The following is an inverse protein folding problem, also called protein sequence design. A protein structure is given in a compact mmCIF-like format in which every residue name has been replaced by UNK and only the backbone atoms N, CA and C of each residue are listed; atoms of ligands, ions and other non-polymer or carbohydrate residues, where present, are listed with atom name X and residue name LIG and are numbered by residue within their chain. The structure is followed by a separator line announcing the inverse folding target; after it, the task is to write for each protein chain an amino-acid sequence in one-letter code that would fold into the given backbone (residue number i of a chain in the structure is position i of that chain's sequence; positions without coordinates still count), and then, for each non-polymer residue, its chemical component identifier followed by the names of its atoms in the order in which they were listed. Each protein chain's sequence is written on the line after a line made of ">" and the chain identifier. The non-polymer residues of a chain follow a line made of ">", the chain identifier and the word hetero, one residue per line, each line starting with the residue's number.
data_IF_687599697772
#
_entry.id   IF_687599697772
#
_cell.length_a   1.000
_cell.length_b   1.000
_cell.length_c   1.000
_cell.angle_alpha   90.00
_cell.angle_beta   90.00
_cell.angle_gamma   90.00
#
_symmetry.space_group_name_H-M   'P 1'
#
loop_
_entity.id
_entity.type
_entity.pdbx_description
1 polymer ?
#
# COMPACT_ATOMS: atom_id res chain seq x y z
N UNK A 1 18.01 1.40 10.32
CA UNK A 1 18.66 1.18 9.35
C UNK A 1 19.86 2.54 9.15
N UNK A 2 19.78 3.62 8.65
CA UNK A 2 20.86 4.30 9.17
C UNK A 2 22.05 4.30 9.69
N UNK A 3 21.85 3.76 10.77
CA UNK A 3 22.94 2.90 11.89
C UNK A 3 23.24 1.77 11.23
N UNK A 4 22.77 0.88 10.63
CA UNK A 4 23.19 0.09 10.16
C UNK A 4 24.68 -0.12 9.03
N UNK A 5 24.39 1.11 8.24
CA UNK A 5 24.94 1.28 6.89
C UNK A 5 26.49 2.24 7.98
N UNK A 6 26.08 3.10 8.54
CA UNK A 6 27.40 3.61 9.32
C UNK A 6 27.95 2.76 9.92
N UNK A 7 27.37 1.74 10.44
CA UNK A 7 28.29 0.57 11.15
C UNK A 7 29.12 -0.40 10.93
N UNK A 8 28.63 -0.63 9.38
CA UNK A 8 29.72 -1.53 8.70
C UNK A 8 30.25 -1.36 7.58
N UNK A 9 30.63 -0.05 7.40
CA UNK A 9 31.12 0.45 5.80
C UNK A 9 32.05 2.20 6.11
N UNK A 10 31.27 2.60 7.40
CA UNK A 10 31.92 3.55 7.81
C UNK A 10 32.99 4.74 6.89
N UNK A 11 32.16 4.99 5.27
CA UNK A 11 32.29 6.12 4.59
C UNK A 11 32.47 7.41 4.67
N UNK A 12 34.03 8.00 3.99
CA UNK A 12 33.56 9.37 4.26
C UNK A 12 32.99 10.17 3.45
N UNK A 13 32.09 10.62 3.67
CA UNK A 13 30.97 11.15 3.30
C UNK A 13 31.18 13.10 2.97
N UNK A 14 32.62 13.08 3.62
CA UNK A 14 32.29 14.51 3.54
C UNK A 14 33.21 14.80 1.88
N UNK A 15 33.58 13.55 1.22
CA UNK A 15 34.51 13.83 -0.39
C UNK A 15 32.97 13.72 -1.20
N UNK A 16 31.83 13.28 -1.09
CA UNK A 16 30.80 13.31 -2.00
C UNK A 16 30.52 14.70 -2.42
N UNK A 17 29.92 14.59 -3.55
CA UNK A 17 29.88 15.31 -5.01
C UNK A 17 28.69 15.62 -5.44
N UNK A 18 27.99 16.68 -5.32
CA UNK A 18 26.24 16.23 -5.54
C UNK A 18 26.30 17.95 -7.34
N UNK A 19 25.92 17.76 -7.92
CA UNK A 19 24.96 18.77 -9.14
C UNK A 19 25.39 18.03 -10.17
N UNK A 20 25.19 19.16 -11.60
CA UNK A 20 25.39 18.61 -12.29
C UNK A 20 26.90 19.16 -12.94
N UNK A 21 27.46 18.01 -14.07
CA UNK A 21 28.67 18.25 -14.36
C UNK A 21 29.65 17.41 -13.44
N UNK A 22 29.15 17.40 -12.41
CA UNK A 22 30.15 16.45 -10.94
C UNK A 22 30.30 14.88 -11.28
N UNK A 23 31.02 14.27 -11.74
CA UNK A 23 31.24 12.97 -11.40
C UNK A 23 31.67 12.26 -9.76
N UNK A 24 30.36 11.59 -9.86
CA UNK A 24 30.68 10.62 -8.08
C UNK A 24 31.61 9.71 -8.44
N UNK A 25 32.30 9.51 -7.27
CA UNK A 25 33.05 8.08 -6.89
C UNK A 25 32.19 7.13 -7.36
N UNK A 26 32.93 5.23 -7.14
CA UNK A 26 32.25 4.63 -7.56
C UNK A 26 31.84 4.07 -5.82
N UNK A 27 32.06 4.27 -5.19
CA UNK A 27 32.23 4.53 -3.27
C UNK A 27 30.63 5.34 -2.72
N UNK A 28 30.50 6.84 -3.75
CA UNK A 28 29.89 7.39 -3.47
C UNK A 28 28.17 6.88 -3.93
N UNK A 29 28.29 6.27 -5.23
CA UNK A 29 27.54 5.46 -5.86
C UNK A 29 26.96 4.26 -5.27
N UNK A 30 27.92 3.53 -4.89
CA UNK A 30 27.70 2.03 -4.31
C UNK A 30 26.82 2.61 -2.74
N UNK A 31 27.24 3.62 -2.12
CA UNK A 31 26.48 4.33 -0.60
C UNK A 31 25.31 4.83 -1.11
N UNK A 32 25.42 5.97 -1.85
CA UNK A 32 23.44 6.32 -2.37
C UNK A 32 22.90 5.26 -2.84
N UNK A 33 22.78 3.66 -3.69
CA UNK A 33 22.48 2.87 -4.03
C UNK A 33 21.66 2.10 -2.76
N UNK A 34 22.92 1.83 -1.69
CA UNK A 34 22.44 0.89 -0.84
C UNK A 34 21.81 1.81 0.54
N UNK A 35 21.80 3.11 0.74
CA UNK A 35 20.67 4.17 1.44
C UNK A 35 19.24 4.05 0.46
N UNK A 36 19.35 4.06 -0.41
CA UNK A 36 17.76 4.06 -1.71
C UNK A 36 17.84 2.84 -1.08
N UNK A 37 18.16 1.07 -0.76
CA UNK A 37 17.16 0.51 -0.78
C UNK A 37 17.37 0.21 0.64
N UNK A 38 17.86 0.57 1.34
CA UNK A 38 17.35 0.66 3.25
C UNK A 38 15.96 1.61 2.68
N UNK A 39 16.26 2.67 1.96
CA UNK A 39 14.55 3.26 2.28
C UNK A 39 13.69 2.77 1.62
N UNK A 40 13.97 1.71 1.07
CA UNK A 40 12.37 1.17 -0.06
C UNK A 40 12.17 -0.28 0.80
N UNK A 41 13.41 -0.44 1.67
CA UNK A 41 12.79 -1.69 2.50
C UNK A 41 12.36 -1.06 3.48
N UNK A 42 12.28 0.06 4.25
CA UNK A 42 11.77 0.89 5.50
C UNK A 42 10.07 1.41 4.88
N UNK A 43 10.13 1.44 3.62
CA UNK A 43 8.49 2.27 3.05
C UNK A 43 8.44 0.41 3.00
N UNK A 44 8.34 -0.70 2.52
CA UNK A 44 7.69 -1.94 2.48
C UNK A 44 7.53 -2.43 3.47
N UNK A 45 8.32 -2.14 4.73
CA UNK A 45 7.92 -2.44 6.22
C UNK A 45 6.72 -2.16 6.51
N UNK A 46 6.55 -0.81 6.32
CA UNK A 46 5.46 0.22 6.31
C UNK A 46 4.12 -0.07 5.90
N UNK A 47 4.04 -0.55 4.63
CA UNK A 47 3.26 -0.83 3.27
C UNK A 47 2.78 -2.29 4.36
N UNK A 48 3.77 -3.00 4.17
CA UNK A 48 3.14 -4.54 4.92
C UNK A 48 2.34 -4.55 6.30
N UNK A 49 2.85 -3.89 7.05
CA UNK A 49 2.40 -3.31 8.31
C UNK A 49 0.54 -2.70 7.87
N UNK A 50 0.85 -1.71 7.57
CA UNK A 50 -0.64 -1.25 7.58
C UNK A 50 -1.47 -1.90 6.18
N UNK A 51 -0.70 -2.92 5.56
CA UNK A 51 -1.67 -3.93 4.90
C UNK A 51 -1.86 -4.93 5.53
N UNK A 52 -1.23 -5.43 6.26
CA UNK A 52 -1.52 -6.79 7.21
C UNK A 52 -1.70 -7.82 7.03
N UNK A 53 -2.08 -8.91 7.46
CA UNK A 53 -2.03 -10.32 7.31
C UNK A 53 -3.63 -10.50 6.45
N UNK A 54 -4.39 -9.91 6.68
CA UNK A 54 -6.03 -10.32 6.17
C UNK A 54 -6.39 -9.79 4.69
N UNK A 55 -5.25 -9.04 3.57
CA UNK A 55 -5.92 -8.32 2.85
C UNK A 55 -4.63 -7.94 2.20
N UNK A 56 -4.94 -7.66 0.84
CA UNK A 56 -4.14 -8.01 -0.52
C UNK A 56 -3.87 -6.50 -1.03
N UNK A 57 -4.34 -5.37 -0.78
CA UNK A 57 -4.27 -4.48 -1.29
C UNK A 57 -5.22 -3.05 -0.36
N UNK A 58 -4.50 -1.94 -0.76
CA UNK A 58 -5.07 -0.58 -0.10
C UNK A 58 -5.13 0.39 -0.31
N UNK A 59 -6.41 1.70 -0.49
CA UNK A 59 -5.69 2.58 -0.69
C UNK A 59 -4.41 3.90 -0.46
N UNK A 60 -3.77 4.01 -1.24
CA UNK A 60 -2.73 5.17 -0.56
C UNK A 60 -3.36 6.18 0.36
N UNK A 61 -4.51 6.80 0.54
CA UNK A 61 -5.80 8.01 0.94
C UNK A 61 -6.36 7.42 1.87
N UNK A 62 -7.69 6.05 1.46
CA UNK A 62 -7.45 5.63 2.82
C UNK A 62 -7.54 4.35 2.70
N UNK A 63 -6.67 3.91 3.86
CA UNK A 63 -5.93 3.14 3.91
C UNK A 63 -6.96 1.70 4.54
N UNK A 64 -8.24 2.14 4.66
CA UNK A 64 -9.27 1.09 5.37
C UNK A 64 -9.51 0.34 3.93
N UNK A 65 -10.12 1.00 2.68
CA UNK A 65 -10.64 0.70 1.60
C UNK A 65 -9.91 -0.23 0.59
N UNK A 66 -10.21 -1.03 0.11
CA UNK A 66 -9.47 -2.20 -0.87
C UNK A 66 -10.22 -2.24 -2.24
N UNK A 67 -8.87 -2.32 -2.97
CA UNK A 67 -9.15 -2.49 -4.59
C UNK A 67 -10.13 -3.53 -4.76
N UNK A 68 -11.29 -2.89 -5.50
CA UNK A 68 -12.41 -4.03 -6.25
C UNK A 68 -12.53 -3.65 -7.54
N UNK A 69 -13.18 -4.55 -8.36
CA UNK A 69 -13.58 -4.27 -9.32
C UNK A 69 -15.15 -4.02 -9.78
N UNK A 70 -14.79 -2.95 -10.14
CA UNK A 70 -16.39 -2.19 -9.99
C UNK A 70 -16.88 -2.76 -11.49
N UNK A 71 -18.29 -2.60 -11.07
CA UNK A 71 -19.51 -2.71 -12.39
C UNK A 71 -18.77 -1.72 -13.65
N UNK A 72 -18.37 -2.82 -14.78
CA UNK A 72 -18.34 -1.79 -15.98
C UNK A 72 -19.24 -0.63 -16.31
N UNK A 73 -19.05 0.51 -15.88
CA UNK A 73 -19.98 1.75 -16.91
C UNK A 73 -20.24 1.44 -17.87
N UNK A 74 -21.29 2.05 -19.07
CA UNK A 74 -21.74 2.32 -19.74
C UNK A 74 -20.75 2.45 -21.09
N UNK A 75 -19.74 3.05 -20.50
CA UNK A 75 -18.20 3.52 -21.46
C UNK A 75 -17.69 2.40 -21.59
N UNK A 76 -17.32 1.22 -20.50
CA UNK A 76 -16.35 0.03 -20.96
C UNK A 76 -15.98 0.14 -19.83
N UNK A 77 -15.49 0.92 -18.99
CA UNK A 77 -14.55 1.23 -18.24
C UNK A 77 -14.28 0.11 -16.84
N UNK A 78 -13.85 -0.76 -16.76
CA UNK A 78 -13.51 -1.86 -16.10
C UNK A 78 -12.30 -1.81 -15.07
N UNK A 79 -12.30 -0.38 -14.17
CA UNK A 79 -11.39 -0.23 -13.33
C UNK A 79 -11.33 -0.78 -11.84
N UNK A 80 -9.87 -1.06 -11.45
CA UNK A 80 -9.94 -1.64 -10.15
C UNK A 80 -9.65 -0.05 -9.24
N UNK A 81 -10.20 0.07 -8.45
CA UNK A 81 -10.72 1.31 -7.18
C UNK A 81 -10.89 1.06 -6.13
N UNK A 82 -10.66 1.86 -5.21
CA UNK A 82 -10.58 1.62 -3.79
C UNK A 82 -12.29 1.61 -3.40
N UNK A 83 -12.71 0.59 -2.69
CA UNK A 83 -13.88 0.48 -2.42
C UNK A 83 -14.41 -0.27 -0.71
N UNK A 84 -15.56 -0.36 -0.54
CA UNK A 84 -15.97 -1.18 0.61
C UNK A 84 -17.04 -1.42 -0.29
N UNK A 85 -17.91 -2.85 -0.06
CA UNK A 85 -19.11 -3.73 -0.29
C UNK A 85 -20.11 -3.29 0.23
N UNK A 86 -20.83 -2.45 0.19
CA UNK A 86 -22.12 -2.01 1.13
C UNK A 86 -23.41 -3.05 1.02
N UNK A 87 -23.70 -3.68 1.97
CA UNK A 87 -24.97 -4.71 1.64
C UNK A 87 -26.30 -4.45 3.21
N UNK A 88 -26.96 -4.62 2.31
CA UNK A 88 -28.56 -3.95 2.77
C UNK A 88 -28.95 -4.99 2.88
N UNK A 89 -29.71 -5.81 4.02
CA UNK A 89 -31.13 -6.57 4.29
C UNK A 89 -32.28 -5.86 4.74
N UNK A 90 -33.39 -6.43 3.26
CA UNK A 90 -34.67 -5.69 4.03
C UNK A 90 -35.49 -6.95 4.06
N UNK A 91 -36.20 -6.66 4.65
CA UNK A 91 -37.76 -7.63 5.27
C UNK A 91 -39.06 -6.64 5.25
N UNK A 92 -39.78 -7.41 4.78
CA UNK A 92 -41.18 -6.84 5.00
C UNK A 92 -41.07 -4.76 4.81
N UNK A 93 -40.54 -4.56 3.79
CA UNK A 93 -40.72 -3.59 2.91
C UNK A 93 -39.63 -2.17 4.29
N UNK A 94 -38.62 -2.96 4.95
CA UNK A 94 -37.90 -2.65 6.36
C UNK A 94 -36.30 -2.72 5.58
N UNK A 95 -35.57 -1.58 5.81
CA UNK A 95 -34.21 -2.42 6.11
C UNK A 95 -33.65 -2.70 7.52
N UNK A 96 -33.73 -4.42 7.66
CA UNK A 96 -33.43 -4.75 9.03
C UNK A 96 -32.02 -4.81 9.25
N UNK A 97 -30.61 -4.64 8.21
CA UNK A 97 -29.17 -4.40 8.52
C UNK A 97 -28.94 -4.40 7.38
N UNK A 98 -28.03 -3.10 7.53
CA UNK A 98 -27.08 -2.59 7.08
C UNK A 98 -25.51 -3.12 7.25
N UNK A 99 -24.58 -3.34 6.40
CA UNK A 99 -23.43 -3.93 6.69
C UNK A 99 -22.31 -3.05 5.66
N UNK A 100 -21.01 -2.70 6.21
CA UNK A 100 -19.76 -2.34 5.42
C UNK A 100 -18.70 -2.63 5.61
N UNK A 101 -18.32 -3.87 4.38
CA UNK A 101 -17.37 -5.07 4.05
C UNK A 101 -16.10 -4.34 3.52
N UNK A 102 -14.94 -4.55 3.81
CA UNK A 102 -13.81 -4.37 3.18
C UNK A 102 -13.62 -5.87 2.37
N UNK A 103 -14.18 -6.49 2.56
CA UNK A 103 -14.22 -7.96 2.00
C UNK A 103 -15.03 -7.42 0.17
N UNK A 104 -13.85 -8.17 -1.00
CA UNK A 104 -14.79 -8.11 -2.37
C UNK A 104 -15.87 -8.53 -2.49
N UNK A 105 -15.84 -9.75 -1.59
CA UNK A 105 -17.03 -11.36 -2.01
C UNK A 105 -17.89 -10.88 -0.95
N UNK A 106 -19.08 -10.96 -0.99
CA UNK A 106 -20.13 -11.45 -0.26
C UNK A 106 -20.41 -12.37 0.41
N UNK A 107 -19.74 -13.45 0.06
CA UNK A 107 -20.21 -14.49 0.51
C UNK A 107 -20.16 -14.62 2.24
N UNK A 108 -18.72 -14.40 2.71
CA UNK A 108 -18.55 -14.09 3.93
C UNK A 108 -19.37 -12.86 4.85
N UNK A 109 -20.17 -12.25 4.05
CA UNK A 109 -20.97 -11.20 4.47
C UNK A 109 -22.46 -11.85 4.92
N UNK A 110 -22.89 -12.44 4.30
CA UNK A 110 -24.43 -13.42 4.55
C UNK A 110 -24.51 -14.07 6.07
N UNK A 111 -23.35 -14.41 6.95
CA UNK A 111 -23.10 -14.91 7.91
C UNK A 111 -23.81 -14.12 9.35
N UNK A 112 -23.30 -12.76 9.07
CA UNK A 112 -23.99 -11.30 10.11
C UNK A 112 -25.35 -11.37 9.31
N UNK A 113 -26.07 -12.01 8.17
CA UNK A 113 -27.48 -11.42 7.95
C UNK A 113 -28.27 -12.49 7.83
N UNK A 114 -27.91 -13.91 8.32
CA UNK A 114 -28.81 -15.05 9.26
C UNK A 114 -28.79 -14.81 10.44
#
# INVERSE_FOLDING_TARGET
>A
MTVILVLLWEPDTSTFVYGSGKRKSKEQRHYEHLTTFCQKLQEYIQKIEICGPNRNSYSKTDKSATFMRIKTDYMGNDQLLPAYNVQIGVADEYITVVDVNRYRSDMDCFVPLM
#
